data_IF_258508638852
#
_entry.id   IF_258508638852
#
_cell.length_a   1.000
_cell.length_b   1.000
_cell.length_c   1.000
_cell.angle_alpha   90.00
_cell.angle_beta   90.00
_cell.angle_gamma   90.00
#
_symmetry.space_group_name_H-M   'P 1'
#
loop_
_entity.id
_entity.type
_entity.pdbx_description
1 polymer ?
#
# COMPACT_ATOMS: atom_id res chain seq x y z
N UNK A 1 -10.92 32.38 -3.01
CA UNK A 1 -9.77 31.95 -3.71
C UNK A 1 -8.88 32.09 -3.27
N UNK A 2 -8.21 31.06 -1.96
CA UNK A 2 -7.08 30.65 -1.83
C UNK A 2 -6.63 29.73 -1.68
N UNK A 3 -5.67 29.74 -2.88
CA UNK A 3 -5.15 28.52 -2.79
C UNK A 3 -3.89 28.34 -2.22
N UNK A 4 -3.74 26.71 -1.59
CA UNK A 4 -2.40 26.14 -0.72
C UNK A 4 -2.07 24.93 -1.52
N UNK A 5 -0.88 26.17 -2.42
CA UNK A 5 0.22 25.25 -3.16
C UNK A 5 0.99 24.14 -1.99
N UNK A 6 1.06 22.83 -1.90
CA UNK A 6 1.99 22.36 -1.16
C UNK A 6 3.30 22.66 -1.96
N UNK A 7 3.94 22.65 -1.11
CA UNK A 7 5.72 22.61 -1.49
C UNK A 7 5.78 21.35 -2.23
N UNK A 8 6.23 21.67 -3.69
CA UNK A 8 6.52 20.35 -4.05
C UNK A 8 8.44 20.58 -3.32
N UNK A 9 7.83 19.74 -2.21
CA UNK A 9 9.15 19.19 -1.59
C UNK A 9 9.63 18.18 -2.78
N UNK A 10 11.26 17.99 -3.19
CA UNK A 10 11.77 16.69 -3.67
C UNK A 10 11.26 15.56 -3.24
N UNK A 11 10.78 14.82 -3.53
CA UNK A 11 10.66 13.34 -3.59
C UNK A 11 12.45 13.24 -4.31
N UNK A 12 13.11 13.82 -3.34
CA UNK A 12 14.91 13.29 -3.25
C UNK A 12 15.09 11.83 -3.45
N UNK A 13 15.68 11.54 -4.57
CA UNK A 13 16.46 10.32 -4.92
C UNK A 13 15.82 9.45 -4.48
N UNK A 14 14.54 8.71 -5.75
CA UNK A 14 14.30 7.46 -5.96
C UNK A 14 15.22 6.87 -5.58
N UNK A 15 14.69 6.16 -4.08
CA UNK A 15 14.72 4.73 -3.38
C UNK A 15 13.84 3.77 -4.32
N UNK A 16 14.55 3.24 -5.75
CA UNK A 16 14.32 1.93 -6.59
C UNK A 16 13.33 0.97 -5.38
N UNK A 17 12.09 0.89 -6.45
CA UNK A 17 11.25 -0.52 -5.30
C UNK A 17 12.59 -1.96 -4.71
N UNK A 18 12.79 -1.75 -6.14
CA UNK A 18 14.36 -3.10 -5.59
C UNK A 18 15.10 -2.65 -4.35
N UNK A 19 15.43 -1.82 -4.30
CA UNK A 19 15.72 -0.81 -3.01
C UNK A 19 15.28 -1.13 -1.73
N UNK A 20 13.79 -0.61 -1.70
CA UNK A 20 13.36 -0.86 -0.52
C UNK A 20 12.44 -2.89 0.01
N UNK A 21 12.60 -3.38 -1.12
CA UNK A 21 12.22 -5.02 -0.66
C UNK A 21 13.78 -5.69 -0.42
N UNK A 22 15.02 -5.10 -0.58
CA UNK A 22 16.23 -5.18 -0.39
C UNK A 22 16.49 -4.60 0.64
N UNK A 23 16.20 -3.16 1.61
CA UNK A 23 16.27 -3.44 3.06
C UNK A 23 15.25 -3.92 3.87
N UNK A 24 14.18 -4.67 3.15
CA UNK A 24 13.62 -4.32 4.13
C UNK A 24 13.76 -6.60 4.36
N UNK A 25 14.70 -7.27 3.45
CA UNK A 25 14.90 -8.26 3.51
C UNK A 25 16.35 -8.18 4.39
N UNK A 26 17.06 -7.08 4.74
CA UNK A 26 18.30 -7.03 5.41
C UNK A 26 17.68 -6.74 7.05
N UNK A 27 16.77 -5.84 6.94
CA UNK A 27 16.04 -5.75 8.32
C UNK A 27 15.72 -6.84 8.89
N UNK A 28 15.02 -7.64 7.89
CA UNK A 28 14.42 -8.96 8.63
C UNK A 28 15.61 -9.96 8.85
N UNK A 29 16.29 -10.19 8.08
CA UNK A 29 17.65 -11.18 8.08
C UNK A 29 18.24 -10.48 9.37
N UNK A 30 18.84 -9.40 9.92
CA UNK A 30 19.64 -9.05 10.77
C UNK A 30 18.93 -9.21 12.31
N UNK A 31 17.39 -9.54 12.25
CA UNK A 31 16.55 -10.10 13.59
C UNK A 31 16.21 -11.61 13.41
N UNK A 32 16.66 -12.18 12.74
CA UNK A 32 16.28 -13.86 12.50
C UNK A 32 14.88 -13.57 12.64
N UNK A 33 14.00 -12.53 11.88
CA UNK A 33 12.21 -12.43 11.86
C UNK A 33 11.63 -13.32 10.88
N UNK A 34 12.76 -14.02 9.33
CA UNK A 34 11.90 -14.57 8.68
C UNK A 34 11.71 -16.37 9.44
N UNK A 35 11.59 -16.23 10.70
CA UNK A 35 10.99 -17.54 10.95
C UNK A 35 9.70 -17.34 11.12
N UNK A 36 9.30 -15.71 11.78
CA UNK A 36 7.80 -15.53 12.27
C UNK A 36 6.92 -15.04 11.16
N UNK A 37 7.45 -14.97 9.77
CA UNK A 37 6.89 -14.08 8.60
C UNK A 37 6.34 -15.64 8.01
N UNK A 38 5.93 -15.88 8.10
CA UNK A 38 4.74 -17.23 7.62
C UNK A 38 4.06 -16.81 6.42
N UNK A 39 3.29 -17.13 5.21
CA UNK A 39 2.50 -16.10 4.68
C UNK A 39 1.01 -15.98 5.54
N UNK A 40 0.49 -17.04 6.40
CA UNK A 40 -0.83 -16.82 7.08
C UNK A 40 -0.48 -15.13 8.44
N UNK A 41 0.95 -15.22 8.57
CA UNK A 41 1.45 -14.36 9.47
C UNK A 41 1.64 -12.83 9.08
N UNK A 42 1.89 -13.17 7.80
CA UNK A 42 2.14 -11.65 6.88
C UNK A 42 0.64 -11.14 6.81
N UNK A 43 0.03 -12.28 6.29
CA UNK A 43 -1.15 -11.59 6.04
C UNK A 43 -2.08 -11.63 6.91
N UNK A 44 -2.30 -11.87 8.35
CA UNK A 44 -2.40 -11.21 9.76
C UNK A 44 -2.17 -9.98 9.75
N UNK A 45 -0.86 -9.48 9.66
CA UNK A 45 -0.24 -7.87 9.87
C UNK A 45 -0.64 -7.09 9.15
N UNK A 46 -0.94 -7.39 7.46
CA UNK A 46 -1.59 -6.55 6.78
C UNK A 46 -3.10 -5.99 7.59
N UNK A 47 -3.92 -6.99 7.86
CA UNK A 47 -5.04 -6.84 8.37
C UNK A 47 -4.91 -6.30 9.91
N UNK A 48 -4.13 -6.51 10.44
CA UNK A 48 -3.91 -5.61 11.72
C UNK A 48 -3.42 -3.95 11.17
N UNK A 49 -2.43 -3.79 10.84
CA UNK A 49 -1.75 -1.99 10.39
C UNK A 49 -2.95 -2.08 9.51
N UNK A 50 -4.31 -2.28 8.62
CA UNK A 50 -5.41 -1.81 7.82
C UNK A 50 -6.46 -1.22 8.83
N UNK A 51 -6.21 -1.87 9.70
CA UNK A 51 -7.35 -1.88 11.25
C UNK A 51 -6.46 -0.34 11.48
N UNK A 52 -5.25 -0.30 11.98
CA UNK A 52 -4.69 1.18 12.83
C UNK A 52 -4.75 2.27 12.09
N UNK A 53 -4.48 1.75 10.57
CA UNK A 53 -4.75 2.75 9.34
C UNK A 53 -6.25 3.34 9.68
N UNK A 54 -7.55 2.69 9.43
CA UNK A 54 -9.14 2.87 9.84
C UNK A 54 -8.96 4.01 11.36
N UNK A 55 -8.19 3.16 12.18
CA UNK A 55 -8.66 3.90 13.36
C UNK A 55 -8.23 5.46 13.07
N UNK A 56 -7.39 5.82 12.41
CA UNK A 56 -7.50 6.95 12.17
C UNK A 56 -8.20 7.73 11.59
N UNK A 57 -9.27 7.14 11.53
CA UNK A 57 -10.68 8.06 11.34
C UNK A 57 -12.00 7.61 12.09
N UNK A 58 -11.67 6.63 12.43
CA UNK A 58 -12.43 6.13 13.66
C UNK A 58 -13.85 7.73 14.26
N UNK A 59 -13.59 8.88 14.55
CA UNK A 59 -13.92 9.48 15.71
C UNK A 59 -14.14 10.86 14.66
N UNK A 60 -13.51 10.69 13.48
CA UNK A 60 -13.55 11.94 12.66
C UNK A 60 -13.10 12.01 11.31
N UNK A 61 -13.53 12.51 10.24
CA UNK A 61 -12.95 12.57 8.99
C UNK A 61 -11.44 13.33 8.66
N UNK A 62 -11.25 13.72 10.10
CA UNK A 62 -10.08 14.32 9.74
C UNK A 62 -9.02 14.11 10.91
N UNK A 63 -8.12 13.46 9.96
CA UNK A 63 -6.52 12.32 10.68
C UNK A 63 -5.36 13.77 10.45
N UNK A 64 -4.52 12.94 11.91
CA UNK A 64 -3.26 13.73 11.58
C UNK A 64 -2.18 12.77 10.61
N UNK A 65 -2.32 13.54 9.25
CA UNK A 65 -0.99 13.19 8.51
C UNK A 65 -0.18 12.36 8.32
N UNK A 66 0.58 12.72 9.53
CA UNK A 66 1.42 11.72 9.73
C UNK A 66 1.26 10.55 10.12
N UNK A 67 0.34 10.63 11.44
CA UNK A 67 -0.06 9.03 11.60
C UNK A 67 -0.57 8.44 10.60
N UNK A 68 -1.52 8.83 9.66
CA UNK A 68 -2.06 7.93 8.35
C UNK A 68 -0.74 7.86 7.60
N UNK A 69 0.19 8.67 7.33
CA UNK A 69 1.42 8.11 6.54
C UNK A 69 2.05 7.14 6.98
N UNK A 70 2.15 7.07 8.53
CA UNK A 70 2.77 5.93 9.23
C UNK A 70 2.05 4.19 9.38
N UNK A 71 0.80 4.47 9.29
CA UNK A 71 -0.07 3.02 9.43
C UNK A 71 0.12 2.72 7.64
N UNK A 72 0.25 3.77 7.33
CA UNK A 72 -0.35 3.17 5.24
C UNK A 72 1.30 2.52 5.13
N UNK A 73 2.75 2.77 5.81
CA UNK A 73 3.55 2.21 5.64
C UNK A 73 4.15 1.13 6.02
N UNK A 74 2.78 0.92 7.17
CA UNK A 74 2.87 -0.34 7.97
C UNK A 74 2.32 -1.74 6.86
N UNK A 75 1.43 -0.94 6.38
CA UNK A 75 0.27 -1.81 5.61
C UNK A 75 1.50 -2.87 4.77
N UNK A 76 1.83 -1.33 3.92
CA UNK A 76 2.75 -1.97 2.65
C UNK A 76 3.87 -2.60 3.17
N UNK A 77 4.67 -2.05 4.09
CA UNK A 77 5.75 -2.56 4.60
C UNK A 77 5.43 -4.66 4.29
N UNK A 78 3.69 -4.65 5.35
CA UNK A 78 3.99 -6.26 5.29
C UNK A 78 3.27 -6.71 4.18
N UNK A 79 3.28 -6.19 3.12
CA UNK A 79 2.58 -6.23 2.05
C UNK A 79 3.51 -6.29 0.85
N UNK A 80 4.35 -5.84 1.16
CA UNK A 80 5.85 -6.40 0.39
C UNK A 80 6.57 -7.93 1.11
N UNK A 81 6.53 -7.62 2.18
CA UNK A 81 6.97 -8.79 2.93
C UNK A 81 6.43 -10.20 2.67
N UNK A 82 4.96 -9.87 2.52
CA UNK A 82 4.50 -11.07 1.85
C UNK A 82 4.39 -11.53 0.25
N UNK A 83 4.51 -10.31 -0.27
CA UNK A 83 5.18 -10.38 -1.88
C UNK A 83 6.43 -11.48 -1.88
N UNK A 84 6.82 -10.76 -1.35
CA UNK A 84 8.74 -11.08 -1.22
C UNK A 84 8.87 -12.51 -0.46
N UNK A 85 7.46 -13.04 0.07
CA UNK A 85 7.62 -14.55 0.90
C UNK A 85 6.94 -15.55 -0.34
N UNK A 86 6.34 -14.85 -1.04
CA UNK A 86 5.63 -16.21 -2.02
C UNK A 86 6.50 -15.69 -3.28
N UNK A 87 7.55 -14.56 -3.63
CA UNK A 87 8.14 -15.01 -4.95
C UNK A 87 7.51 -14.07 -5.79
N UNK A 88 6.84 -13.75 -5.58
CA UNK A 88 5.97 -11.87 -6.16
C UNK A 88 6.89 -11.17 -6.58
N UNK A 89 6.72 -10.07 -7.21
CA UNK A 89 7.01 -8.91 -7.52
C UNK A 89 6.16 -8.02 -7.16
N UNK A 90 5.67 -7.19 -6.53
CA UNK A 90 4.44 -6.39 -5.66
C UNK A 90 4.04 -5.58 -7.17
N UNK A 91 5.21 -4.87 -8.16
CA UNK A 91 4.92 -3.60 -8.78
C UNK A 91 4.43 -4.80 -9.96
N UNK A 92 4.44 -5.81 -10.39
CA UNK A 92 3.97 -6.80 -11.78
C UNK A 92 2.79 -7.41 -11.18
N UNK A 93 2.12 -7.25 -10.06
CA UNK A 93 1.03 -8.31 -9.44
C UNK A 93 -0.08 -6.97 -9.46
N UNK A 94 0.38 -5.54 -8.89
CA UNK A 94 -0.23 -4.48 -9.21
C UNK A 94 -0.86 -4.10 -10.60
N UNK A 95 0.55 -3.62 -11.72
CA UNK A 95 -0.29 -3.99 -12.89
C UNK A 95 -0.72 -4.49 -13.48
N UNK A 96 -0.50 -5.82 -13.31
CA UNK A 96 -1.54 -6.89 -13.66
C UNK A 96 -2.72 -6.43 -13.86
N UNK A 97 -3.53 -6.63 -11.88
CA UNK A 97 -4.46 -6.37 -11.50
C UNK A 97 -4.83 -4.93 -12.49
N UNK A 98 -4.80 -3.62 -12.29
CA UNK A 98 -4.56 -2.75 -13.30
C UNK A 98 -5.37 -2.89 -14.46
N UNK A 99 -4.81 -3.75 -15.22
CA UNK A 99 -4.93 -3.77 -16.53
C UNK A 99 -6.09 -4.42 -16.31
N UNK A 100 -6.60 -5.88 -15.76
CA UNK A 100 -8.00 -6.23 -15.39
C UNK A 100 -8.69 -5.17 -15.07
N UNK A 101 -8.40 -4.42 -14.00
CA UNK A 101 -9.18 -2.84 -13.87
C UNK A 101 -9.74 -1.89 -14.76
N UNK A 102 -9.12 -1.65 -15.45
CA UNK A 102 -8.99 -0.84 -16.67
C UNK A 102 -10.21 -1.49 -17.66
N UNK A 103 -10.03 -3.07 -18.04
CA UNK A 103 -11.42 -3.80 -18.81
C UNK A 103 -12.06 -3.93 -18.08
N UNK A 104 -12.70 -3.93 -16.23
CA UNK A 104 -13.89 -4.13 -15.92
C UNK A 104 -14.57 -2.88 -15.48
N UNK A 105 -13.80 -1.70 -15.90
CA UNK A 105 -14.03 -0.14 -15.51
C UNK A 105 -13.46 0.56 -16.48
N UNK A 106 -14.43 0.55 -17.64
CA UNK A 106 -14.38 1.57 -18.93
C UNK A 106 -14.53 3.04 -18.45
N UNK A 107 -13.72 4.22 -19.08
CA UNK A 107 -13.77 5.64 -18.65
C UNK A 107 -15.17 5.89 -18.80
N UNK A 108 -15.62 6.15 -19.88
CA UNK A 108 -16.95 6.23 -20.80
C UNK A 108 -18.14 5.67 -19.43
N UNK A 109 -17.99 4.79 -18.74
CA UNK A 109 -19.06 4.24 -17.55
C UNK A 109 -18.87 4.29 -16.71
N UNK A 110 -17.54 4.39 -16.09
CA UNK A 110 -16.90 4.43 -14.89
C UNK A 110 -16.60 5.78 -14.04
N UNK A 111 -16.65 6.98 -15.37
CA UNK A 111 -16.15 8.23 -14.97
C UNK A 111 -16.92 8.86 -13.97
N UNK A 112 -16.42 9.25 -12.79
CA UNK A 112 -17.65 10.02 -11.45
C UNK A 112 -18.56 8.56 -11.08
N UNK A 113 -18.23 7.55 -11.21
CA UNK A 113 -19.05 6.66 -10.80
C UNK A 113 -18.10 5.42 -9.37
N UNK A 114 -18.86 5.02 -8.33
CA UNK A 114 -18.36 4.07 -8.09
C UNK A 114 -19.31 3.25 -7.43
N UNK A 115 -20.29 2.82 -8.75
CA UNK A 115 -20.96 1.77 -8.88
C UNK A 115 -20.00 0.42 -9.33
N UNK A 116 -20.18 -0.93 -8.73
CA UNK A 116 -19.61 -2.15 -9.28
C UNK A 116 -19.58 -2.13 -10.86
N UNK A 117 -18.54 -2.91 -11.68
CA UNK A 117 -18.94 -3.62 -12.70
C UNK A 117 -20.06 -3.74 -13.57
N UNK A 118 -20.50 -4.85 -12.89
CA UNK A 118 -22.10 -5.03 -13.01
C UNK A 118 -22.77 -4.09 -13.19
N UNK A 119 -22.43 -3.29 -12.18
CA UNK A 119 -23.85 -2.13 -12.37
C UNK A 119 -23.58 -0.78 -13.22
N UNK A 120 -22.49 -1.07 -13.70
CA UNK A 120 -21.99 0.38 -14.68
C UNK A 120 -22.77 0.71 -15.95
#
# INVERSE_FOLDING_TARGET
MFGLVLPSACYGDLVSHRAVIQSLREFVLEREWGQFHSVVNLAKSISIESGELLECFQWSDEAEQLRVQSELADVLTYAYLLADRLGLDPDAIVAEKLEESRSKYPVEKARGRSLKYDEL
#
